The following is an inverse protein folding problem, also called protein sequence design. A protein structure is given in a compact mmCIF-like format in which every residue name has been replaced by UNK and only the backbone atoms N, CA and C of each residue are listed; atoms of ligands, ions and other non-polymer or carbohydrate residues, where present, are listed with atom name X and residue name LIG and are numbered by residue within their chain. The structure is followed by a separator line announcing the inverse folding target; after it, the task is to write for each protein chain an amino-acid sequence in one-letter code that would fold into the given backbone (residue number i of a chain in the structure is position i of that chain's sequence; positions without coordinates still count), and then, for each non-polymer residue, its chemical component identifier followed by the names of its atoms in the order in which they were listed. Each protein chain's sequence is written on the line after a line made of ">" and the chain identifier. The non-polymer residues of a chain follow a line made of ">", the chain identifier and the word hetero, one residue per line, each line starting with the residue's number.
data_IF_878556352963
#
_entry.id   IF_878556352963
#
_cell.length_a   1.000
_cell.length_b   1.000
_cell.length_c   1.000
_cell.angle_alpha   90.00
_cell.angle_beta   90.00
_cell.angle_gamma   90.00
#
_symmetry.space_group_name_H-M   'P 1'
#
loop_
_entity.id
_entity.type
_entity.pdbx_description
1 polymer ?
#
# COMPACT_ATOMS: atom_id res chain seq x y z
N UNK A 1 5.05 12.32 -13.99
CA UNK A 1 3.91 11.62 -13.83
C UNK A 1 4.15 10.15 -13.35
N UNK A 2 3.97 10.58 -11.92
CA UNK A 2 4.16 9.26 -11.20
C UNK A 2 2.98 8.02 -11.93
N UNK A 3 3.32 6.89 -12.15
CA UNK A 3 2.10 5.67 -12.66
C UNK A 3 1.63 5.56 -11.72
N UNK A 4 0.50 5.70 -11.77
CA UNK A 4 -0.59 5.51 -10.55
C UNK A 4 -1.82 3.99 -10.73
N UNK A 5 -1.08 2.93 -10.36
CA UNK A 5 -1.37 1.53 -10.54
C UNK A 5 -2.83 1.67 -10.01
N UNK A 6 -3.83 1.26 -10.68
CA UNK A 6 -5.11 0.63 -9.83
C UNK A 6 -5.48 -1.05 -10.32
N UNK A 7 -5.16 -1.83 -9.07
CA UNK A 7 -5.81 -3.06 -9.03
C UNK A 7 -6.58 -3.49 -9.98
N UNK A 8 -7.71 -2.73 -10.88
CA UNK A 8 -9.02 -2.96 -11.33
C UNK A 8 -8.64 -3.35 -12.85
N UNK A 9 -7.51 -3.11 -13.23
CA UNK A 9 -7.13 -3.47 -14.72
C UNK A 9 -6.57 -4.73 -14.70
N UNK A 10 -6.47 -5.84 -14.43
CA UNK A 10 -6.14 -6.77 -13.67
C UNK A 10 -7.15 -8.32 -14.03
N UNK A 11 -6.68 -8.87 -14.96
CA UNK A 11 -7.76 -9.95 -15.64
C UNK A 11 -7.46 -10.99 -14.52
N UNK A 12 -8.66 -11.67 -14.55
CA UNK A 12 -9.49 -12.84 -13.72
C UNK A 12 -8.68 -13.93 -13.17
N UNK A 13 -6.87 -14.35 -14.41
CA UNK A 13 -7.25 -15.58 -14.37
C UNK A 13 -5.67 -16.45 -13.68
N UNK A 14 -5.21 -15.49 -13.01
CA UNK A 14 -4.17 -15.66 -12.48
C UNK A 14 -3.91 -15.68 -10.70
N UNK A 15 -5.17 -16.55 -10.54
CA UNK A 15 -5.34 -16.38 -8.89
C UNK A 15 -4.08 -16.36 -7.53
N UNK A 16 -3.41 -17.17 -7.83
CA UNK A 16 -2.42 -17.25 -7.08
C UNK A 16 -1.16 -16.41 -6.80
N UNK A 17 -0.92 -15.58 -8.23
CA UNK A 17 0.06 -14.43 -8.10
C UNK A 17 -0.80 -13.35 -7.70
N UNK A 18 -2.18 -13.13 -8.52
CA UNK A 18 -2.67 -11.84 -7.91
C UNK A 18 -3.45 -11.64 -6.46
N UNK A 19 -3.52 -13.32 -5.65
CA UNK A 19 -3.01 -12.90 -4.41
C UNK A 19 -2.13 -12.52 -3.63
N UNK A 20 -0.87 -12.99 -4.08
CA UNK A 20 0.26 -12.37 -3.65
C UNK A 20 0.72 -11.27 -3.76
N UNK A 21 0.57 -10.53 -5.08
CA UNK A 21 0.56 -9.10 -5.07
C UNK A 21 0.27 -8.33 -4.83
N UNK A 22 -1.77 -8.63 -4.68
CA UNK A 22 -2.76 -7.82 -4.92
C UNK A 22 -3.38 -7.33 -3.09
N UNK A 23 -2.98 -8.81 -2.60
CA UNK A 23 -3.03 -7.91 -1.14
C UNK A 23 -1.71 -8.46 -0.12
N UNK A 24 -0.78 -8.98 -0.44
CA UNK A 24 -0.22 -9.08 0.77
C UNK A 24 1.04 -7.76 0.56
N UNK A 25 1.29 -7.09 -1.01
CA UNK A 25 2.53 -6.78 -1.40
C UNK A 25 1.65 -4.93 -1.81
N UNK A 26 0.55 -5.44 -1.90
CA UNK A 26 -0.46 -3.86 -2.53
C UNK A 26 -0.65 -3.01 -1.20
N UNK A 27 -0.05 -1.96 -1.40
CA UNK A 27 -0.20 -1.03 0.11
C UNK A 27 -2.11 -0.80 -0.28
N UNK A 28 -3.34 -0.71 0.59
CA UNK A 28 -4.25 0.00 0.30
C UNK A 28 -4.23 1.20 1.05
N UNK A 29 -4.25 2.47 0.49
CA UNK A 29 -4.61 4.08 1.03
C UNK A 29 -6.18 3.85 1.38
N UNK A 30 -6.26 4.17 2.66
CA UNK A 30 -7.51 4.43 3.56
C UNK A 30 -7.58 6.00 3.93
N UNK A 31 -8.39 6.89 3.06
CA UNK A 31 -8.66 8.27 3.51
C UNK A 31 -10.28 8.51 3.33
N UNK A 32 -10.58 9.64 3.34
CA UNK A 32 -11.71 10.00 2.49
C UNK A 32 -11.28 10.40 1.30
N UNK A 33 -12.70 10.14 0.52
CA UNK A 33 -12.10 10.82 -1.14
C UNK A 33 -12.66 12.50 -1.15
N UNK A 34 -13.11 13.02 0.01
CA UNK A 34 -13.25 14.55 -0.17
C UNK A 34 -12.61 15.11 1.17
N UNK A 35 -12.26 16.12 1.31
CA UNK A 35 -11.55 16.62 2.54
C UNK A 35 -11.52 18.73 2.62
N UNK A 36 -11.67 18.85 3.66
CA UNK A 36 -11.60 20.31 3.48
C UNK A 36 -10.32 20.87 3.59
N UNK A 37 -10.04 21.75 2.89
CA UNK A 37 -8.69 22.84 2.63
C UNK A 37 -8.44 23.12 4.17
N UNK A 38 -6.86 23.56 4.32
CA UNK A 38 -6.55 23.60 5.72
C UNK A 38 -7.06 22.91 6.65
N UNK A 39 -7.57 21.78 6.62
CA UNK A 39 -7.98 20.61 8.00
C UNK A 39 -7.43 19.68 7.88
N UNK A 40 -6.37 19.00 8.70
CA UNK A 40 -5.79 17.53 9.14
C UNK A 40 -7.01 16.79 9.00
N UNK A 41 -6.27 15.41 8.53
CA UNK A 41 -7.31 14.25 7.93
C UNK A 41 -6.75 13.48 8.31
N UNK A 42 -6.69 12.14 8.51
CA UNK A 42 -6.12 10.38 8.61
C UNK A 42 -5.47 10.35 7.54
N UNK A 43 -4.59 9.51 7.11
CA UNK A 43 -4.20 8.85 5.97
C UNK A 43 -4.12 7.31 6.78
N UNK A 44 -4.68 6.28 6.38
CA UNK A 44 -4.00 4.98 6.97
C UNK A 44 -3.83 4.33 6.02
N UNK A 45 -2.05 3.59 5.94
CA UNK A 45 -1.91 2.53 4.79
C UNK A 45 -2.07 1.12 5.32
N UNK A 46 -2.21 0.48 4.91
CA UNK A 46 -2.63 -1.23 5.24
C UNK A 46 -2.32 -2.05 3.92
N UNK A 47 -1.71 -3.38 4.27
CA UNK A 47 -1.34 -3.98 3.72
C UNK A 47 -1.70 -5.44 4.27
N UNK A 48 -1.86 -6.77 3.70
CA UNK A 48 -1.81 -7.62 3.89
C UNK A 48 -3.37 -8.34 4.72
N UNK A 49 -4.31 -7.61 3.84
CA UNK A 49 -5.64 -7.87 4.88
C UNK A 49 -6.06 -9.38 4.74
N UNK A 50 -6.95 -9.86 3.50
CA UNK A 50 -7.01 -11.01 3.64
C UNK A 50 -5.88 -12.37 3.88
N UNK A 51 -4.87 -11.93 3.62
CA UNK A 51 -3.26 -12.74 3.41
C UNK A 51 -2.03 -11.83 3.72
N UNK A 52 -1.93 -12.19 4.98
CA UNK A 52 -0.82 -11.41 5.74
C UNK A 52 0.70 -11.42 4.99
N UNK A 53 1.47 -10.68 4.96
CA UNK A 53 2.75 -10.24 4.40
C UNK A 53 3.66 -11.28 5.44
N UNK A 54 4.50 -12.39 5.18
CA UNK A 54 5.60 -12.35 6.31
C UNK A 54 6.30 -11.54 6.86
N UNK A 55 6.65 -11.20 8.11
CA UNK A 55 7.59 -10.88 8.69
C UNK A 55 8.87 -11.47 9.37
N UNK A 56 9.49 -11.83 8.89
CA UNK A 56 10.74 -12.61 9.14
C UNK A 56 11.65 -11.98 8.82
N UNK A 57 12.79 -12.61 9.53
CA UNK A 57 14.49 -11.98 9.18
C UNK A 57 14.58 -12.28 7.88
N UNK A 58 14.78 -12.79 7.06
CA UNK A 58 14.54 -13.06 5.36
C UNK A 58 13.81 -12.52 4.44
N UNK A 59 12.53 -12.10 5.03
CA UNK A 59 11.28 -12.06 3.87
C UNK A 59 10.44 -10.77 5.14
N UNK A 60 10.26 -9.46 5.11
CA UNK A 60 9.47 -8.44 5.27
C UNK A 60 9.48 -7.05 4.62
N UNK A 61 8.37 -6.35 5.15
CA UNK A 61 8.29 -5.40 4.29
C UNK A 61 8.80 -3.59 5.23
N UNK A 62 10.41 -3.79 4.09
CA UNK A 62 11.63 -3.13 5.35
C UNK A 62 10.99 -1.31 4.98
N UNK A 63 9.99 -0.94 3.56
CA UNK A 63 10.06 0.43 3.75
C UNK A 63 9.05 0.60 3.02
N UNK A 64 8.04 2.06 3.50
CA UNK A 64 6.91 2.16 3.27
C UNK A 64 6.78 3.92 2.89
N UNK A 65 6.29 4.15 1.60
CA UNK A 65 6.57 5.66 1.62
C UNK A 65 4.91 5.71 0.94
N UNK A 66 4.77 7.15 1.64
CA UNK A 66 3.29 7.78 1.23
C UNK A 66 3.56 9.56 0.29
N UNK A 67 3.30 9.47 -0.85
CA UNK A 67 4.00 9.96 -1.89
C UNK A 67 2.22 11.00 -2.07
N UNK A 68 2.34 12.14 -2.43
CA UNK A 68 1.28 12.56 -3.42
C UNK A 68 2.30 13.32 -4.28
N UNK A 69 1.98 12.84 -5.48
CA UNK A 69 1.94 13.10 -6.96
C UNK A 69 3.88 12.93 -6.63
N UNK A 70 4.59 14.37 -6.82
CA UNK A 70 5.94 14.40 -6.64
C UNK A 70 6.47 14.99 -4.87
N UNK A 71 5.66 14.97 -4.35
CA UNK A 71 6.03 15.18 -3.10
C UNK A 71 6.15 14.06 -1.96
N UNK A 72 7.27 13.70 -1.23
CA UNK A 72 6.97 12.72 0.13
C UNK A 72 6.01 13.00 1.18
N UNK A 73 5.12 12.99 1.71
CA UNK A 73 4.48 12.69 2.71
C UNK A 73 5.09 12.17 3.76
N UNK A 74 5.06 11.17 3.65
CA UNK A 74 5.43 10.55 5.01
C UNK A 74 6.27 9.25 4.64
N UNK A 75 7.33 8.57 5.34
CA UNK A 75 7.89 7.03 5.43
C UNK A 75 8.15 6.61 6.86
N UNK A 76 8.00 5.57 6.57
CA UNK A 76 8.08 4.29 7.35
C UNK A 76 9.02 3.50 7.15
N UNK A 77 9.79 2.77 7.92
CA UNK A 77 10.68 1.97 7.93
C UNK A 77 10.61 1.09 8.81
N UNK A 78 10.79 -0.12 8.78
CA UNK A 78 10.63 -1.56 9.80
C UNK A 78 11.30 -2.16 9.32
N UNK A 79 11.73 -3.39 10.68
CA UNK A 79 12.69 -4.21 10.49
C UNK A 79 11.79 -5.25 10.58
N UNK A 80 12.34 -6.34 10.47
CA UNK A 80 11.89 -7.42 10.84
C UNK A 80 11.60 -8.28 12.14
N UNK A 81 10.40 -8.28 12.13
CA UNK A 81 9.50 -9.03 13.84
C UNK A 81 8.47 -8.67 14.13
#
# INVERSE_FOLDING_TARGET
>A
MPRVFKAIEVEKEDKEVMRDYLDRHMPHVICPDIVKRGEKFMVKVRLGEEYPHPDDNDHYIGLMQLWNRETLLAEARYSAG
#
